data_IF_602993054183
#
_entry.id   IF_602993054183
#
_cell.length_a   1.000
_cell.length_b   1.000
_cell.length_c   1.000
_cell.angle_alpha   90.00
_cell.angle_beta   90.00
_cell.angle_gamma   90.00
#
_symmetry.space_group_name_H-M   'P 1'
#
loop_
_entity.id
_entity.type
_entity.pdbx_description
1 polymer ?
#
# COMPACT_ATOMS: atom_id res chain seq x y z
N UNK A 1 41.08 31.47 31.57
CA UNK A 1 41.60 31.09 30.68
C UNK A 1 40.03 30.33 30.02
N UNK A 2 39.57 31.07 28.45
CA UNK A 2 38.17 30.35 28.16
C UNK A 2 38.24 29.03 26.84
N UNK A 3 38.20 28.15 27.97
CA UNK A 3 38.01 26.81 26.80
C UNK A 3 37.63 26.79 26.00
N UNK A 4 38.13 26.83 24.31
CA UNK A 4 37.92 26.98 23.59
C UNK A 4 37.03 25.57 22.99
N UNK A 5 35.75 25.41 23.14
CA UNK A 5 35.01 24.61 22.87
C UNK A 5 35.21 24.15 20.98
N UNK A 6 35.68 23.44 20.98
CA UNK A 6 35.77 22.74 19.10
C UNK A 6 34.54 22.40 19.02
N UNK A 7 33.88 23.64 18.10
CA UNK A 7 32.33 23.85 16.81
C UNK A 7 33.30 23.14 15.80
N UNK A 8 34.23 22.51 15.89
CA UNK A 8 34.24 21.76 13.90
C UNK A 8 33.36 20.57 13.76
N UNK A 9 32.54 20.93 12.50
CA UNK A 9 31.82 19.80 12.28
C UNK A 9 32.01 18.30 12.62
N UNK A 10 31.44 17.12 12.97
CA UNK A 10 31.97 15.78 13.04
C UNK A 10 32.65 15.34 11.63
N UNK A 11 34.16 15.04 11.26
CA UNK A 11 34.73 14.70 10.50
C UNK A 11 33.84 13.77 9.64
N UNK A 12 33.61 13.74 8.17
CA UNK A 12 32.35 13.09 7.38
C UNK A 12 32.57 11.81 7.46
N UNK A 13 32.34 10.62 7.92
CA UNK A 13 31.84 9.43 7.41
C UNK A 13 32.27 8.80 6.74
N UNK A 14 33.30 8.09 6.02
CA UNK A 14 33.57 7.95 4.48
C UNK A 14 32.14 7.31 4.21
N UNK A 15 31.42 6.39 4.72
CA UNK A 15 30.47 5.29 4.33
C UNK A 15 29.24 6.13 4.61
N UNK A 16 28.90 6.24 2.82
CA UNK A 16 26.96 7.15 3.19
C UNK A 16 26.21 6.50 3.61
N UNK A 17 25.24 7.08 4.57
CA UNK A 17 24.40 5.67 5.29
C UNK A 17 23.42 5.53 3.92
N UNK A 18 22.50 4.62 3.66
CA UNK A 18 21.52 4.24 2.76
C UNK A 18 20.38 4.36 3.64
N UNK A 19 18.90 4.40 2.79
CA UNK A 19 17.70 3.95 3.03
C UNK A 19 17.59 2.42 3.10
N UNK A 20 16.59 2.08 4.22
CA UNK A 20 16.43 0.77 4.59
C UNK A 20 15.74 0.01 3.25
N UNK A 21 16.12 -0.78 2.34
CA UNK A 21 15.15 -1.53 1.22
C UNK A 21 13.52 -1.28 1.09
N UNK A 22 12.65 -1.42 2.38
CA UNK A 22 11.48 -1.26 2.26
C UNK A 22 11.05 0.14 1.99
N UNK A 23 11.69 0.83 2.75
CA UNK A 23 11.47 2.46 2.31
C UNK A 23 11.76 2.75 1.31
N UNK A 24 12.98 2.67 0.77
CA UNK A 24 13.42 2.68 -0.95
C UNK A 24 12.29 2.22 -1.44
N UNK A 25 12.32 1.07 -1.47
CA UNK A 25 11.10 0.45 -2.52
C UNK A 25 9.34 1.08 -2.54
N UNK A 26 9.34 1.34 -1.25
CA UNK A 26 7.84 2.03 -1.35
C UNK A 26 7.92 3.60 -1.99
N UNK A 27 8.99 4.29 -1.71
CA UNK A 27 9.19 5.57 -2.04
C UNK A 27 9.54 5.98 -3.82
N UNK A 28 9.85 4.69 -4.21
CA UNK A 28 10.38 4.52 -5.72
C UNK A 28 8.65 3.98 -6.37
N UNK A 29 7.86 3.17 -5.52
CA UNK A 29 6.46 3.00 -6.17
C UNK A 29 5.49 4.32 -6.08
N UNK A 30 5.86 5.07 -5.02
CA UNK A 30 5.27 6.20 -4.64
C UNK A 30 5.34 7.56 -5.99
N UNK A 31 6.62 7.90 -6.23
CA UNK A 31 7.04 8.54 -6.70
C UNK A 31 7.13 8.49 -7.89
N UNK A 32 7.05 6.70 -8.67
CA UNK A 32 6.29 6.93 -10.14
C UNK A 32 5.09 7.29 -10.00
N UNK A 33 4.11 6.94 -9.77
CA UNK A 33 2.34 6.85 -9.19
C UNK A 33 2.31 8.44 -9.10
N UNK A 34 2.83 9.12 -8.51
CA UNK A 34 3.04 10.91 -8.36
C UNK A 34 3.45 11.44 -10.31
N UNK A 35 4.90 10.32 -10.70
CA UNK A 35 4.68 11.02 -12.50
C UNK A 35 3.13 11.09 -13.14
N UNK A 36 3.00 9.92 -12.41
CA UNK A 36 1.10 9.96 -13.44
C UNK A 36 0.07 10.35 -13.00
N UNK A 37 0.23 11.86 -12.18
CA UNK A 37 -0.43 12.94 -11.68
C UNK A 37 -1.53 12.10 -10.15
N UNK A 38 -0.61 11.11 -9.95
CA UNK A 38 -1.39 10.88 -8.42
C UNK A 38 -1.10 11.96 -7.11
N UNK A 39 -1.68 12.21 -6.33
CA UNK A 39 -1.95 12.95 -5.13
C UNK A 39 -1.67 11.63 -3.31
N UNK A 40 -0.23 12.15 -3.20
CA UNK A 40 -0.24 11.11 -2.01
C UNK A 40 -1.59 11.90 -0.55
N UNK A 41 -1.95 10.74 -0.58
CA UNK A 41 -2.67 11.03 0.92
C UNK A 41 -2.54 10.32 1.99
N UNK A 42 -2.51 10.96 3.08
CA UNK A 42 -1.94 10.16 4.02
C UNK A 42 -2.94 9.36 5.54
N UNK A 43 -3.02 9.00 6.03
CA UNK A 43 -4.09 8.41 7.03
C UNK A 43 -3.73 7.90 8.32
N UNK A 44 -4.39 7.74 9.44
CA UNK A 44 -3.35 7.12 10.70
C UNK A 44 -4.06 5.44 10.71
N UNK A 45 -2.68 4.80 11.42
CA UNK A 45 -2.45 3.39 11.69
C UNK A 45 -3.85 2.87 12.67
N UNK A 46 -3.77 3.41 13.40
CA UNK A 46 -5.07 3.30 14.50
C UNK A 46 -6.34 3.67 13.79
N UNK A 47 -7.18 3.07 13.37
CA UNK A 47 -8.53 3.59 12.77
C UNK A 47 -9.87 2.61 13.40
N UNK A 48 -10.92 2.57 13.38
CA UNK A 48 -12.30 2.54 13.31
C UNK A 48 -13.01 1.46 12.51
N UNK A 49 -13.36 0.90 13.02
CA UNK A 49 -14.50 -0.49 12.37
C UNK A 49 -14.66 -0.13 11.01
N UNK A 50 -15.37 1.10 11.36
CA UNK A 50 -16.69 1.78 10.32
C UNK A 50 -15.53 2.49 9.16
N UNK A 51 -14.41 2.87 9.04
CA UNK A 51 -13.51 3.32 8.07
C UNK A 51 -12.45 2.04 7.48
N UNK A 52 -12.45 1.11 8.24
CA UNK A 52 -11.76 0.13 7.57
C UNK A 52 -12.27 -1.21 7.26
N UNK A 53 -13.72 -1.26 7.44
CA UNK A 53 -14.32 -2.31 7.04
C UNK A 53 -15.92 -2.23 6.49
N UNK A 54 -16.46 -1.30 7.21
CA UNK A 54 -18.07 -0.90 6.81
C UNK A 54 -18.10 -0.19 5.39
N UNK A 55 -17.21 1.05 5.45
CA UNK A 55 -17.12 1.98 4.02
C UNK A 55 -16.62 1.17 3.32
N UNK A 56 -16.09 0.43 3.08
CA UNK A 56 -15.45 -1.06 2.28
C UNK A 56 -16.48 -1.86 1.91
N UNK A 57 -17.69 -2.05 2.06
CA UNK A 57 -18.52 -3.13 1.72
C UNK A 57 -18.15 -4.60 2.44
N UNK A 58 -16.78 -4.36 4.01
CA UNK A 58 -17.02 -5.62 4.35
C UNK A 58 -17.86 -5.84 5.27
N UNK A 59 -18.68 -6.94 5.18
CA UNK A 59 -19.41 -6.89 6.19
C UNK A 59 -19.39 -7.64 7.29
N UNK A 60 -20.19 -7.78 8.44
CA UNK A 60 -19.74 -7.73 10.02
C UNK A 60 -19.55 -9.13 9.77
N UNK A 61 -20.12 -10.35 9.04
CA UNK A 61 -19.91 -11.76 9.30
C UNK A 61 -18.75 -12.05 8.56
N UNK A 62 -18.17 -11.15 7.89
CA UNK A 62 -16.70 -11.26 6.88
C UNK A 62 -15.13 -11.93 8.22
N UNK A 63 -14.56 -13.17 7.88
CA UNK A 63 -13.23 -13.56 8.28
C UNK A 63 -12.37 -12.39 9.17
N UNK A 64 -11.88 -11.37 8.02
CA UNK A 64 -11.14 -10.78 8.51
C UNK A 64 -11.29 -9.49 9.66
N UNK A 65 -12.69 -9.42 10.05
CA UNK A 65 -13.46 -8.97 11.43
C UNK A 65 -12.79 -9.29 12.56
N UNK A 66 -12.68 -11.20 12.37
CA UNK A 66 -12.48 -11.59 13.36
C UNK A 66 -11.14 -11.49 14.87
N UNK A 67 -10.79 -11.54 15.99
CA UNK A 67 -10.10 -11.35 16.41
C UNK A 67 -8.61 -12.23 16.28
N UNK A 68 -8.44 -13.02 15.55
CA UNK A 68 -7.57 -13.83 15.49
C UNK A 68 -6.89 -13.23 13.93
N UNK A 69 -7.80 -12.73 13.37
CA UNK A 69 -7.00 -11.50 12.18
C UNK A 69 -6.90 -10.24 12.28
N UNK A 70 -7.44 -10.02 13.29
CA UNK A 70 -7.39 -8.01 13.30
C UNK A 70 -6.79 -8.06 14.79
N UNK A 71 -5.74 -6.72 14.69
CA UNK A 71 -5.22 -6.07 15.97
C UNK A 71 -6.62 -4.71 16.75
N UNK A 72 -7.15 -5.38 17.75
CA UNK A 72 -7.90 -4.74 18.27
C UNK A 72 -7.04 -3.68 19.21
N UNK A 73 -7.81 -2.55 19.61
CA UNK A 73 -6.69 -1.60 20.76
C UNK A 73 -8.37 -0.86 21.01
N UNK A 74 -7.75 -0.65 22.83
CA UNK A 74 -8.85 0.23 23.34
C UNK A 74 -10.19 -0.60 23.32
N UNK A 75 -10.34 -1.39 24.12
CA UNK A 75 -11.13 -2.20 24.92
C UNK A 75 -12.33 -2.55 23.11
N UNK A 76 -11.92 -3.01 21.90
CA UNK A 76 -12.20 -3.51 20.28
C UNK A 76 -12.42 -1.96 19.82
N UNK A 77 -12.69 -0.90 20.41
CA UNK A 77 -13.22 0.44 19.88
C UNK A 77 -12.40 0.63 18.78
N UNK A 78 -11.04 0.08 18.58
CA UNK A 78 -10.27 0.37 17.01
C UNK A 78 -9.48 -0.63 16.87
N UNK A 79 -8.74 -0.49 16.16
CA UNK A 79 -7.72 -1.47 15.79
C UNK A 79 -6.62 -1.06 14.90
N UNK A 80 -5.43 -1.57 14.68
CA UNK A 80 -4.85 -1.57 13.46
C UNK A 80 -4.91 -1.61 12.15
N UNK A 81 -4.75 -0.61 11.51
CA UNK A 81 -5.29 -0.51 9.91
C UNK A 81 -4.63 -1.91 9.29
N UNK A 82 -5.67 -2.97 8.57
CA UNK A 82 -5.71 -4.14 7.88
C UNK A 82 -5.04 -3.81 6.98
N UNK A 83 -5.24 -2.35 6.10
CA UNK A 83 -4.53 -2.18 4.67
C UNK A 83 -4.77 -0.92 4.76
N UNK A 84 -4.28 -0.03 3.66
CA UNK A 84 -4.30 1.36 3.48
C UNK A 84 -5.59 1.81 3.00
N UNK A 85 -6.44 0.84 2.50
CA UNK A 85 -8.00 1.28 2.10
C UNK A 85 -8.85 2.97 2.74
N UNK A 86 -8.58 2.44 4.03
CA UNK A 86 -9.53 3.51 5.21
C UNK A 86 -8.56 4.87 4.26
N UNK A 87 -7.85 5.27 3.55
CA UNK A 87 -6.91 6.71 3.69
C UNK A 87 -8.38 7.21 2.05
N UNK A 88 -8.07 5.98 1.08
CA UNK A 88 -9.05 6.68 0.00
C UNK A 88 -10.37 6.88 0.56
N UNK A 89 -11.35 6.02 1.46
CA UNK A 89 -12.30 6.54 2.09
C UNK A 89 -12.47 8.31 2.56
N UNK A 90 -11.22 8.50 3.43
CA UNK A 90 -10.16 10.02 3.82
C UNK A 90 -10.32 10.62 3.09
N UNK A 91 -9.97 10.56 1.76
CA UNK A 91 -9.91 11.58 0.76
C UNK A 91 -11.46 11.68 -0.33
N UNK A 92 -11.87 10.61 -0.30
CA UNK A 92 -13.22 10.54 -1.35
C UNK A 92 -14.31 11.50 -0.12
N UNK A 93 -14.29 11.42 1.21
CA UNK A 93 -14.96 12.26 1.85
C UNK A 93 -14.50 13.99 1.77
N UNK A 94 -13.57 14.29 1.43
CA UNK A 94 -12.50 15.58 1.43
C UNK A 94 -12.94 16.28 -0.24
N UNK A 95 -12.86 14.99 -1.27
CA UNK A 95 -12.96 15.83 -2.35
C UNK A 95 -13.62 14.90 -2.97
N UNK A 96 -14.41 15.74 -4.18
CA UNK A 96 -15.24 14.86 -5.35
C UNK A 96 -14.47 14.72 -6.21
N UNK A 97 -14.81 13.89 -7.03
CA UNK A 97 -13.73 13.81 -8.28
C UNK A 97 -14.06 14.39 -9.82
N UNK A 98 -12.89 14.68 -10.37
CA UNK A 98 -12.30 13.64 -10.75
C UNK A 98 -10.92 13.44 -9.39
N UNK A 99 -10.50 12.01 -9.13
CA UNK A 99 -9.42 12.63 -7.99
C UNK A 99 -8.50 11.26 -8.55
N UNK A 100 -7.84 11.15 -7.77
CA UNK A 100 -6.31 9.97 -8.34
C UNK A 100 -5.45 10.56 -7.07
N UNK A 101 -5.40 9.26 -5.90
CA UNK A 101 -5.12 9.04 -4.43
C UNK A 101 -3.89 7.77 -4.64
N UNK A 102 -2.90 8.05 -3.94
CA UNK A 102 -1.96 7.00 -3.44
C UNK A 102 -1.72 7.26 -2.08
N UNK A 103 -1.62 6.06 -1.25
CA UNK A 103 -1.46 6.32 0.17
C UNK A 103 -0.14 5.13 0.64
N UNK A 104 0.60 5.32 1.31
CA UNK A 104 1.65 4.20 1.39
C UNK A 104 2.12 4.21 2.82
N UNK A 105 2.00 2.91 3.36
CA UNK A 105 2.46 2.42 5.20
C UNK A 105 2.55 1.55 5.19
N UNK A 106 2.30 1.25 6.74
CA UNK A 106 2.47 0.35 7.74
C UNK A 106 1.28 -0.73 7.63
N UNK A 107 0.90 -1.65 7.45
CA UNK A 107 -0.19 -2.13 7.57
C UNK A 107 -0.48 -3.43 8.58
N UNK A 108 -1.22 -4.01 9.03
CA UNK A 108 -1.58 -4.82 10.25
C UNK A 108 -1.95 -6.27 10.43
N UNK A 109 -1.60 -7.57 10.08
CA UNK A 109 -2.82 -8.35 10.38
C UNK A 109 -2.20 -9.76 11.45
N UNK A 110 -3.18 -10.35 11.78
CA UNK A 110 -2.26 -11.32 13.01
C UNK A 110 -1.70 -12.80 12.38
N UNK A 111 -1.48 -12.62 10.94
CA UNK A 111 -0.93 -13.87 10.25
C UNK A 111 0.21 -13.71 10.40
N UNK A 112 0.91 -14.86 11.61
CA UNK A 112 2.40 -15.36 11.84
C UNK A 112 3.16 -16.71 11.39
N UNK A 113 3.22 -16.67 9.44
CA UNK A 113 3.77 -18.43 9.29
C UNK A 113 5.10 -18.20 8.56
N UNK A 114 5.44 -18.95 7.68
CA UNK A 114 6.66 -18.54 7.30
C UNK A 114 7.09 -17.78 5.79
N UNK A 115 5.98 -17.23 5.85
CA UNK A 115 5.74 -16.27 4.55
C UNK A 115 4.91 -14.79 4.76
N UNK A 116 4.56 -15.09 6.09
CA UNK A 116 3.53 -13.69 6.43
C UNK A 116 4.30 -12.65 8.06
N UNK A 117 4.32 -12.23 7.64
CA UNK A 117 4.29 -11.18 9.21
C UNK A 117 2.86 -10.43 10.04
N UNK A 118 3.46 -10.26 10.98
CA UNK A 118 1.90 -9.58 11.70
C UNK A 118 2.37 -8.05 11.00
N UNK A 119 3.23 -7.56 10.15
CA UNK A 119 3.41 -6.11 10.83
C UNK A 119 3.85 -6.11 8.80
N UNK A 120 3.56 -5.39 7.75
CA UNK A 120 4.36 -4.94 6.41
C UNK A 120 3.66 -3.91 5.48
N UNK A 121 4.03 -3.95 4.52
CA UNK A 121 4.19 -2.08 3.64
C UNK A 121 3.15 -2.89 2.90
N UNK A 122 1.78 -1.77 2.90
CA UNK A 122 1.07 -1.61 1.13
C UNK A 122 1.29 -0.13 0.88
N UNK A 123 1.12 -0.43 -0.39
CA UNK A 123 0.48 1.05 -1.28
C UNK A 123 -0.38 0.81 -2.21
N UNK A 124 -1.34 1.59 -1.89
CA UNK A 124 -3.25 1.81 -2.90
C UNK A 124 -2.91 2.83 -3.12
N UNK A 125 -3.36 2.55 -4.75
CA UNK A 125 -4.30 3.63 -5.39
C UNK A 125 -5.64 3.82 -5.99
N UNK A 126 -5.89 5.13 -5.97
CA UNK A 126 -7.87 5.02 -6.69
C UNK A 126 -7.67 6.10 -7.56
N UNK A 127 -7.80 5.51 -8.46
CA UNK A 127 -8.57 7.12 -9.71
C UNK A 127 -10.19 6.54 -9.76
N UNK A 128 -10.65 8.14 -10.05
CA UNK A 128 -11.94 8.12 -10.15
C UNK A 128 -12.29 9.30 -11.21
N UNK A 129 -12.34 8.79 -12.03
CA UNK A 129 -13.06 9.68 -13.49
C UNK A 129 -13.94 9.63 -14.61
N UNK A 130 -14.81 10.16 -14.82
CA UNK A 130 -15.31 9.62 -16.04
C UNK A 130 -14.98 9.02 -17.07
N UNK A 131 -15.48 8.00 -17.60
CA UNK A 131 -14.90 7.11 -18.51
C UNK A 131 -13.75 5.81 -18.34
N UNK A 132 -13.76 5.73 -16.71
CA UNK A 132 -12.42 5.23 -16.61
C UNK A 132 -12.93 3.74 -17.04
N UNK A 133 -11.99 2.73 -17.71
CA UNK A 133 -11.79 1.11 -17.63
C UNK A 133 -10.99 0.18 -17.08
N UNK A 134 -11.18 -1.13 -17.13
CA UNK A 134 -10.54 -1.87 -16.59
C UNK A 134 -8.82 -2.20 -17.27
N UNK A 135 -9.16 -1.99 -19.33
CA UNK A 135 -8.03 -1.71 -19.38
C UNK A 135 -7.36 -0.48 -19.44
N UNK A 136 -7.34 0.53 -18.89
CA UNK A 136 -6.54 1.12 -18.47
C UNK A 136 -6.04 1.17 -17.36
N UNK A 137 -7.02 0.69 -16.08
CA UNK A 137 -6.22 0.41 -15.05
C UNK A 137 -5.04 -0.87 -15.41
N UNK A 138 -5.54 -2.15 -16.31
CA UNK A 138 -4.13 -3.13 -16.69
C UNK A 138 -3.05 -2.16 -17.15
N UNK A 139 -3.02 -1.40 -18.18
CA UNK A 139 -2.41 -0.51 -19.07
C UNK A 139 -1.29 0.16 -17.42
N UNK A 140 -1.94 0.56 -16.78
CA UNK A 140 -1.11 1.69 -15.67
C UNK A 140 -0.40 0.40 -14.67
N UNK A 141 -1.30 -0.39 -14.32
CA UNK A 141 -0.51 -2.23 -13.70
C UNK A 141 0.73 -2.36 -14.17
N UNK A 142 1.03 -2.87 -15.92
CA UNK A 142 1.81 -3.27 -16.54
C UNK A 142 3.17 -2.06 -16.41
N UNK A 143 2.60 -0.63 -16.25
CA UNK A 143 3.53 0.19 -16.51
C UNK A 143 4.01 0.61 -15.20
N UNK A 144 3.61 0.10 -13.92
CA UNK A 144 4.60 0.22 -12.44
C UNK A 144 5.52 -1.23 -12.64
N UNK A 145 4.52 -2.47 -12.88
CA UNK A 145 5.37 -3.87 -13.08
C UNK A 145 7.08 -3.59 -14.04
N UNK A 146 6.65 -3.15 -14.81
CA UNK A 146 7.68 -3.05 -15.73
C UNK A 146 8.92 -2.28 -15.13
N UNK A 147 8.58 -0.79 -14.69
CA UNK A 147 9.11 -0.36 -14.30
C UNK A 147 9.87 -0.19 -13.10
N UNK A 148 9.61 -1.12 -12.19
CA UNK A 148 9.89 -1.32 -11.07
C UNK A 148 11.54 -2.60 -10.99
N UNK A 149 10.44 -3.43 -11.89
CA UNK A 149 11.34 -5.18 -12.35
C UNK A 149 12.05 -5.67 -13.85
N UNK A 150 11.21 -4.43 -14.36
CA UNK A 150 12.31 -4.64 -16.00
C UNK A 150 10.84 -5.08 -17.07
N UNK A 151 11.16 -4.80 -18.07
CA UNK A 151 10.31 -5.03 -19.18
C UNK A 151 10.51 -6.57 -19.96
N UNK A 152 11.15 -6.96 -19.18
CA UNK A 152 11.59 -8.75 -19.25
C UNK A 152 10.81 -10.03 -18.47
N UNK A 153 9.98 -8.97 -17.38
CA UNK A 153 9.01 -9.78 -16.34
C UNK A 153 7.64 -10.49 -16.87
N UNK A 154 7.25 -11.63 -16.72
CA UNK A 154 6.24 -12.05 -17.24
C UNK A 154 4.75 -11.33 -16.25
N UNK A 155 3.68 -11.10 -16.77
CA UNK A 155 2.47 -10.88 -15.44
C UNK A 155 1.50 -11.65 -16.12
N UNK A 156 0.97 -11.70 -15.18
CA UNK A 156 -0.68 -12.43 -15.09
C UNK A 156 -1.37 -12.07 -14.26
N UNK A 157 -3.01 -11.98 -14.88
CA UNK A 157 -4.27 -11.33 -14.14
C UNK A 157 -4.85 -12.53 -13.75
N UNK A 158 -5.27 -12.72 -12.82
CA UNK A 158 -6.64 -14.00 -12.36
C UNK A 158 -7.56 -13.29 -11.77
N UNK A 159 -8.94 -13.77 -12.38
CA UNK A 159 -9.76 -13.46 -11.62
C UNK A 159 -10.05 -13.33 -10.19
N UNK A 160 -10.24 -12.72 -9.29
CA UNK A 160 -10.49 -12.97 -8.02
C UNK A 160 -11.67 -11.84 -7.30
N UNK A 161 -11.92 -11.60 -5.96
CA UNK A 161 -12.97 -11.36 -4.94
C UNK A 161 -12.60 -10.06 -4.16
N UNK A 162 -12.76 -8.67 -4.80
CA UNK A 162 -12.89 -8.07 -3.05
C UNK A 162 -13.78 -7.11 -2.55
N UNK A 163 -14.61 -7.06 -1.59
CA UNK A 163 -15.62 -6.77 -1.23
C UNK A 163 -16.00 -5.50 -2.11
N UNK A 164 -15.33 -4.25 -2.48
CA UNK A 164 -15.21 -3.14 -3.14
C UNK A 164 -14.66 -2.66 -4.32
N UNK A 165 -14.28 -3.97 -4.92
CA UNK A 165 -14.09 -3.93 -6.11
C UNK A 165 -15.16 -4.63 -7.50
N UNK A 166 -15.48 -4.34 -8.62
CA UNK A 166 -15.79 -5.15 -9.49
C UNK A 166 -15.45 -3.93 -10.74
N UNK A 167 -14.81 -5.13 -11.61
CA UNK A 167 -14.54 -6.67 -11.76
C UNK A 167 -13.13 -6.39 -10.89
N UNK A 168 -12.95 -7.60 -10.43
CA UNK A 168 -11.49 -8.18 -9.61
C UNK A 168 -10.84 -8.71 -9.86
N UNK A 169 -9.21 -8.27 -9.84
CA UNK A 169 -8.12 -9.26 -10.33
C UNK A 169 -6.73 -9.32 -9.20
N UNK A 170 -6.05 -10.16 -9.31
CA UNK A 170 -4.64 -10.06 -8.73
C UNK A 170 -4.14 -10.47 -10.04
N UNK A 171 -2.92 -10.30 -9.41
CA UNK A 171 -1.80 -9.91 -10.21
C UNK A 171 -0.89 -10.68 -9.68
N UNK A 172 -0.05 -11.78 -10.62
CA UNK A 172 1.36 -12.04 -10.14
C UNK A 172 2.40 -12.41 -11.63
N UNK A 173 3.19 -11.84 -10.95
CA UNK A 173 4.83 -12.16 -11.78
C UNK A 173 5.42 -13.34 -11.69
N UNK A 174 5.98 -13.45 -12.83
CA UNK A 174 6.67 -15.00 -13.48
C UNK A 174 8.44 -14.24 -12.28
N UNK A 175 8.68 -15.79 -11.17
CA UNK A 175 9.97 -15.08 -10.63
C UNK A 175 10.99 -15.75 -11.21
N UNK A 176 12.59 -15.63 -11.29
CA UNK A 176 13.18 -16.18 -12.11
C UNK A 176 13.54 -17.62 -11.64
N UNK A 177 13.26 -18.06 -10.02
CA UNK A 177 13.11 -19.63 -10.46
C UNK A 177 11.83 -20.47 -10.89
N UNK A 178 11.20 -19.67 -12.06
CA UNK A 178 10.00 -20.20 -12.32
C UNK A 178 8.56 -20.27 -11.83
N UNK A 179 8.62 -19.63 -10.51
CA UNK A 179 7.61 -19.39 -9.75
C UNK A 179 6.53 -18.37 -9.91
N UNK A 180 5.37 -18.14 -9.85
CA UNK A 180 4.44 -17.50 -9.69
C UNK A 180 4.43 -16.63 -7.95
N UNK A 181 4.24 -15.21 -8.25
CA UNK A 181 4.29 -14.34 -7.09
C UNK A 181 3.38 -13.53 -7.01
N UNK A 182 2.51 -13.13 -6.06
CA UNK A 182 1.41 -12.38 -5.82
C UNK A 182 1.65 -11.37 -5.66
N UNK A 183 1.70 -10.18 -6.78
CA UNK A 183 1.91 -8.82 -6.24
C UNK A 183 1.21 -8.17 -5.62
N UNK A 184 -0.08 -7.97 -6.50
CA UNK A 184 -1.40 -6.97 -6.40
C UNK A 184 -2.67 -7.39 -6.52
N UNK A 185 -3.44 -7.16 -5.60
CA UNK A 185 -5.01 -7.10 -6.43
C UNK A 185 -5.58 -5.59 -6.72
N UNK A 186 -6.52 -5.79 -7.81
CA UNK A 186 -7.29 -4.43 -8.61
C UNK A 186 -8.43 -4.71 -8.70
N UNK A 187 -9.05 -3.85 -8.84
CA UNK A 187 -10.46 -3.79 -9.35
C UNK A 187 -10.94 -2.56 -10.14
#
# INVERSE_FOLDING_TARGET
MSEHKDISPPKLIKDRGSLHPINHMKDSIMNLLISFGFEIVDGPEIETEEFNFDMLNIKKSHPARQMHDTFYVENKSKLLRTHTSPVQIRGMLKKKPPLAFISGGKVYRKDDDATHLPMFHQVEGIYVDENVSFAQLKDLIYKIIYSLFGEDVELRFRPSYFPFTEPSAEVDILSKEGKWLEILGCG
#
